data_IF_545422381861
#
_entry.id   IF_545422381861
#
_cell.length_a   1.000
_cell.length_b   1.000
_cell.length_c   1.000
_cell.angle_alpha   90.00
_cell.angle_beta   90.00
_cell.angle_gamma   90.00
#
_symmetry.space_group_name_H-M   'P 1'
#
loop_
_entity.id
_entity.type
_entity.pdbx_description
1 polymer ?
#
# COMPACT_ATOMS: atom_id res chain seq x y z
N UNK A 1 -7.67 -7.43 17.75
CA UNK A 1 -6.60 -6.88 16.61
C UNK A 1 -7.13 -6.35 15.33
N UNK A 2 -8.12 -5.42 15.23
CA UNK A 2 -9.10 -4.75 14.33
C UNK A 2 -9.38 -3.27 14.23
N UNK A 3 -9.21 -2.58 15.95
CA UNK A 3 -9.05 -1.37 16.10
C UNK A 3 -7.85 -0.66 15.63
N UNK A 4 -7.02 -0.75 15.72
CA UNK A 4 -5.37 -1.07 15.08
C UNK A 4 -5.50 -0.57 13.97
N UNK A 5 -5.96 -1.51 12.77
CA UNK A 5 -5.65 -1.27 11.42
C UNK A 5 -6.93 -0.30 11.40
N UNK A 6 -7.67 0.34 12.06
CA UNK A 6 -8.93 0.88 11.51
C UNK A 6 -8.49 2.70 11.88
N UNK A 7 -7.71 2.40 12.92
CA UNK A 7 -7.26 3.91 12.95
C UNK A 7 -6.15 4.64 12.46
N UNK A 8 -5.49 3.49 12.07
CA UNK A 8 -4.17 3.31 10.72
C UNK A 8 -4.62 4.10 9.68
N UNK A 9 -5.54 3.08 9.37
CA UNK A 9 -6.60 3.48 7.72
C UNK A 9 -6.94 4.88 7.78
N UNK A 10 -7.74 5.65 9.13
CA UNK A 10 -8.58 7.05 9.45
C UNK A 10 -7.39 7.86 9.39
N UNK A 11 -6.03 7.39 9.78
CA UNK A 11 -5.12 8.25 9.91
C UNK A 11 -4.52 8.78 8.21
N UNK A 12 -4.38 7.56 7.51
CA UNK A 12 -3.97 7.58 6.01
C UNK A 12 -5.04 8.12 5.29
N UNK A 13 -6.37 8.19 5.69
CA UNK A 13 -7.03 8.57 4.86
C UNK A 13 -7.16 10.46 5.13
N UNK A 14 -7.10 10.95 6.30
CA UNK A 14 -7.12 12.16 7.08
C UNK A 14 -5.78 12.84 6.58
N UNK A 15 -4.45 12.00 6.64
CA UNK A 15 -3.32 13.25 5.66
C UNK A 15 -3.49 12.99 4.56
N UNK A 16 -4.42 12.55 3.82
CA UNK A 16 -4.38 12.79 2.28
C UNK A 16 -5.92 13.55 1.78
N UNK A 17 -6.52 13.46 2.90
CA UNK A 17 -7.61 14.49 2.53
C UNK A 17 -9.24 13.49 1.77
N UNK A 18 -8.60 12.51 2.18
CA UNK A 18 -9.85 11.45 1.34
C UNK A 18 -11.12 11.49 2.06
N UNK A 19 -12.12 11.02 1.15
CA UNK A 19 -13.39 10.35 1.86
C UNK A 19 -13.55 9.36 2.76
N UNK A 20 -14.24 9.16 3.70
CA UNK A 20 -14.21 7.68 4.51
C UNK A 20 -15.06 6.31 3.24
N UNK A 21 -15.76 6.52 2.17
CA UNK A 21 -15.58 5.90 1.05
C UNK A 21 -14.59 5.41 0.82
N UNK A 22 -13.42 5.26 0.49
CA UNK A 22 -11.56 4.68 0.23
C UNK A 22 -11.43 4.21 1.41
N UNK A 23 -12.08 3.88 2.59
CA UNK A 23 -11.48 2.87 4.20
C UNK A 23 -11.13 1.71 3.61
N UNK A 24 -11.63 0.62 2.52
CA UNK A 24 -11.57 -0.20 1.92
C UNK A 24 -9.20 -0.67 1.63
N UNK A 25 -9.65 0.45 0.59
CA UNK A 25 -7.99 1.13 0.02
C UNK A 25 -7.34 1.27 0.98
N UNK A 26 -7.85 2.11 2.20
CA UNK A 26 -6.96 2.64 3.38
C UNK A 26 -6.49 1.43 4.34
N UNK A 27 -7.36 0.59 4.15
CA UNK A 27 -7.17 -0.56 5.32
C UNK A 27 -6.36 -1.93 4.49
N UNK A 28 -6.61 -1.99 3.19
CA UNK A 28 -5.62 -2.43 2.80
C UNK A 28 -4.04 -2.11 2.37
N UNK A 29 -4.05 -0.98 2.13
CA UNK A 29 -2.58 -0.47 2.47
C UNK A 29 -2.21 -0.59 3.77
N UNK A 30 -3.00 -0.09 4.74
CA UNK A 30 -2.13 -0.21 6.33
C UNK A 30 -1.95 -1.85 5.93
N UNK A 31 -2.84 -2.83 6.14
CA UNK A 31 -2.57 -4.32 6.40
C UNK A 31 -0.97 -4.75 5.78
N UNK A 32 -0.81 -4.40 4.23
CA UNK A 32 0.35 -4.55 3.72
C UNK A 32 1.41 -4.00 3.94
N UNK A 33 1.49 -2.76 4.84
CA UNK A 33 2.40 -2.27 5.11
C UNK A 33 2.57 -2.36 7.08
N UNK A 34 1.74 -2.60 7.50
CA UNK A 34 1.81 -3.63 9.16
C UNK A 34 2.85 -4.68 9.01
N UNK A 35 2.24 -5.93 7.88
CA UNK A 35 2.93 -7.14 7.43
C UNK A 35 4.50 -6.72 6.95
N UNK A 36 5.07 -5.64 6.78
CA UNK A 36 6.32 -5.35 6.29
C UNK A 36 7.06 -4.12 7.09
N UNK A 37 6.13 -4.27 8.29
CA UNK A 37 6.80 -3.26 9.17
C UNK A 37 7.84 -3.99 10.25
N UNK A 38 8.90 -3.53 10.93
CA UNK A 38 9.63 -4.21 12.11
C UNK A 38 8.54 -4.14 13.14
N UNK A 39 8.40 -4.95 14.05
CA UNK A 39 7.32 -5.38 15.10
C UNK A 39 7.91 -5.44 16.36
N UNK A 40 7.95 -4.77 17.44
CA UNK A 40 8.49 -5.06 18.76
C UNK A 40 7.81 -6.77 19.35
N UNK A 41 6.76 -7.44 18.93
CA UNK A 41 6.16 -8.14 19.26
C UNK A 41 7.23 -9.19 19.11
N UNK A 42 7.93 -9.22 18.04
CA UNK A 42 8.91 -10.00 17.34
C UNK A 42 10.30 -9.89 17.45
N UNK A 43 10.54 -9.14 18.12
CA UNK A 43 12.10 -8.48 18.55
C UNK A 43 12.56 -7.87 17.28
N UNK A 44 11.69 -7.02 16.50
CA UNK A 44 11.90 -6.25 15.35
C UNK A 44 12.29 -6.67 14.04
N UNK A 45 12.03 -8.17 14.03
CA UNK A 45 11.92 -9.09 12.52
C UNK A 45 10.37 -8.31 12.32
N UNK A 46 10.29 -8.53 11.07
CA UNK A 46 9.33 -8.25 9.99
C UNK A 46 8.23 -9.37 9.91
N UNK A 47 7.30 -9.53 9.79
CA UNK A 47 6.21 -10.25 10.04
C UNK A 47 6.32 -11.28 8.56
N UNK A 48 6.29 -10.82 7.46
CA UNK A 48 5.93 -10.89 5.89
C UNK A 48 7.45 -12.49 6.22
N UNK A 49 8.34 -11.56 6.35
CA UNK A 49 10.37 -12.39 6.28
C UNK A 49 10.08 -13.90 7.33
N UNK A 50 9.21 -13.58 7.79
CA UNK A 50 8.90 -14.30 9.33
C UNK A 50 7.85 -15.67 9.14
N UNK A 51 7.01 -14.74 8.59
CA UNK A 51 6.10 -15.94 7.74
C UNK A 51 6.32 -16.35 6.81
N UNK A 52 7.10 -16.29 5.42
CA UNK A 52 7.27 -16.82 3.90
C UNK A 52 8.97 -17.04 3.63
N UNK A 53 9.62 -16.91 5.15
CA UNK A 53 11.47 -16.99 4.91
C UNK A 53 11.97 -16.36 4.01
N UNK A 54 11.34 -15.38 3.34
CA UNK A 54 12.22 -14.73 2.64
C UNK A 54 12.41 -13.17 2.63
N UNK A 55 13.83 -12.67 2.24
CA UNK A 55 13.69 -10.73 2.33
C UNK A 55 12.94 -10.16 1.85
N UNK A 56 12.37 -9.13 2.66
CA UNK A 56 11.17 -8.28 1.74
C UNK A 56 11.73 -7.39 0.93
N UNK A 57 11.57 -7.09 -0.37
CA UNK A 57 12.00 -5.97 -1.22
C UNK A 57 11.03 -4.29 -1.17
N UNK A 58 11.57 -3.43 -0.74
CA UNK A 58 10.55 -2.00 -0.20
C UNK A 58 10.94 -1.36 -1.60
N UNK A 59 11.22 -1.83 -3.09
CA UNK A 59 11.43 -1.13 -4.05
C UNK A 59 10.12 -1.10 -4.65
N UNK A 60 9.27 -1.79 -4.53
CA UNK A 60 7.47 -1.98 -4.90
C UNK A 60 6.75 -0.58 -3.88
N UNK A 61 7.66 -0.13 -2.92
CA UNK A 61 6.61 0.44 -1.72
C UNK A 61 6.09 1.98 -2.06
N UNK A 62 5.21 2.60 -2.49
CA UNK A 62 4.65 3.87 -2.53
C UNK A 62 3.85 4.22 -1.72
N UNK A 63 3.56 5.64 -1.61
CA UNK A 63 3.00 6.59 -0.89
C UNK A 63 1.33 6.06 -1.14
N UNK A 64 0.43 6.49 0.01
CA UNK A 64 -0.74 5.93 -0.74
C UNK A 64 -1.44 7.32 -1.36
N UNK A 65 -2.29 7.12 -2.35
CA UNK A 65 -2.57 8.52 -3.13
C UNK A 65 -1.42 9.62 -4.03
N UNK A 66 -0.48 8.66 -4.53
CA UNK A 66 0.63 9.63 -5.00
C UNK A 66 0.25 9.08 -6.10
N UNK A 67 0.85 10.25 -7.24
CA UNK A 67 0.60 10.57 -8.46
C UNK A 67 1.59 9.18 -8.98
N UNK A 68 0.96 8.36 -9.99
CA UNK A 68 1.49 7.07 -10.60
C UNK A 68 1.61 7.39 -12.27
N UNK A 69 2.12 6.52 -12.66
CA UNK A 69 2.12 6.34 -14.44
C UNK A 69 1.77 4.99 -15.08
N UNK A 70 0.43 5.14 -14.95
CA UNK A 70 0.71 3.51 -15.53
C UNK A 70 0.89 3.10 -17.62
N UNK A 71 1.04 2.32 -17.75
CA UNK A 71 1.86 1.61 -19.35
C UNK A 71 0.21 1.35 -19.86
N UNK A 72 0.22 1.48 -20.83
CA UNK A 72 -0.87 1.15 -21.46
C UNK A 72 -0.68 1.05 -22.77
N UNK A 73 -1.13 -0.06 -23.43
CA UNK A 73 -0.91 -0.68 -24.53
C UNK A 73 -1.87 0.33 -25.18
N UNK A 74 -0.72 0.86 -27.00
CA UNK A 74 -2.03 1.67 -27.67
C UNK A 74 -0.98 1.43 -28.85
N UNK A 75 -1.30 1.72 -30.23
CA UNK A 75 -0.49 1.62 -31.11
C UNK A 75 0.71 2.35 -31.28
N UNK A 76 1.38 2.34 -32.46
CA UNK A 76 2.59 2.59 -32.77
C UNK A 76 3.58 3.83 -32.13
N UNK A 77 2.07 4.85 -32.78
CA UNK A 77 2.48 6.51 -32.70
C UNK A 77 1.91 6.84 -31.05
N UNK A 78 0.79 6.30 -30.77
CA UNK A 78 -0.18 6.52 -29.23
C UNK A 78 0.93 6.75 -27.92
N UNK A 79 0.18 7.64 -26.88
CA UNK A 79 0.86 7.86 -25.58
C UNK A 79 0.27 6.65 -24.97
N UNK A 80 1.70 6.05 -25.01
CA UNK A 80 1.51 4.97 -23.81
C UNK A 80 1.94 4.95 -22.16
N UNK A 81 1.40 6.26 -21.92
CA UNK A 81 1.72 6.34 -20.48
C UNK A 81 -0.22 7.21 -20.03
N UNK A 82 -0.56 6.85 -19.27
CA UNK A 82 -1.47 7.57 -18.10
C UNK A 82 -0.94 7.81 -16.58
N UNK A 83 -1.21 9.20 -16.66
CA UNK A 83 -1.42 9.57 -14.98
C UNK A 83 -2.82 8.93 -14.77
N UNK A 84 -2.20 8.37 -13.08
CA UNK A 84 -2.97 8.07 -12.35
C UNK A 84 -2.53 7.97 -11.08
N UNK A 85 -3.41 7.45 -9.98
CA UNK A 85 -3.68 7.67 -8.45
C UNK A 85 -3.22 6.04 -8.06
N UNK A 86 -2.46 5.64 -7.23
CA UNK A 86 -2.13 4.67 -5.89
C UNK A 86 -3.14 4.44 -5.29
N UNK A 87 -3.95 4.10 -5.43
CA UNK A 87 -5.22 3.52 -4.66
C UNK A 87 -4.90 2.43 -3.76
N UNK A 88 -4.29 1.35 -3.55
CA UNK A 88 -3.90 0.26 -2.68
C UNK A 88 -3.04 -0.57 -3.43
N UNK A 89 -2.66 -2.02 -3.05
CA UNK A 89 -1.79 -3.14 -2.67
C UNK A 89 -2.83 -4.14 -3.11
N UNK A 90 -2.30 -4.62 -4.06
CA UNK A 90 -2.92 -6.05 -4.28
C UNK A 90 -2.70 -6.97 -3.44
N UNK A 91 -4.10 -7.67 -3.44
CA UNK A 91 -4.01 -9.30 -2.29
C UNK A 91 -2.91 -9.92 -2.54
N UNK A 92 -1.74 -10.25 -2.06
CA UNK A 92 -1.10 -11.32 -2.40
C UNK A 92 -1.29 -12.65 -1.94
#
# INVERSE_FOLDING_TARGET
>A
MNITFLEHARSILSQVGLSKDFWVEAIHTTFYLVNKSPSTVIELKILEEVWFGSLIDYSHLRIFYCSVYAHVTGDKLELRVKKCIFMSYAQT
#
